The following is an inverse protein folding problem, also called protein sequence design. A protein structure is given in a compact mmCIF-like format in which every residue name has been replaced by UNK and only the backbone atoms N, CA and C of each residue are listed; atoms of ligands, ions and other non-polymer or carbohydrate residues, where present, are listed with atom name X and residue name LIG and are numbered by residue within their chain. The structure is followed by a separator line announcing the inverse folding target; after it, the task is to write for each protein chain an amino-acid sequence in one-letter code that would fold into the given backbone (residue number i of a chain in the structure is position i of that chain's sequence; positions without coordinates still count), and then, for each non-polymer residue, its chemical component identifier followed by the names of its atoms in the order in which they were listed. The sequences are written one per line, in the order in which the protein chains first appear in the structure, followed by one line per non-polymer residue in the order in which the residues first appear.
data_IF_575481368017
#
_entry.id   IF_575481368017
#
_cell.length_a   1.000
_cell.length_b   1.000
_cell.length_c   1.000
_cell.angle_alpha   90.00
_cell.angle_beta   90.00
_cell.angle_gamma   90.00
#
_symmetry.space_group_name_H-M   'P 1'
#
loop_
_entity.id
_entity.type
_entity.pdbx_description
1 polymer ?
#
# COMPACT_ATOMS: atom_id res chain seq x y z
N UNK A 1 18.58 10.60 -10.57
CA UNK A 1 17.85 9.07 -10.23
C UNK A 1 16.79 8.80 -9.62
N UNK A 2 15.99 7.84 -10.36
CA UNK A 2 14.87 8.04 -9.65
C UNK A 2 14.49 6.91 -8.62
N UNK A 3 14.24 7.02 -7.72
CA UNK A 3 14.07 6.15 -6.64
C UNK A 3 13.13 5.40 -6.65
N UNK A 4 12.31 5.67 -7.51
CA UNK A 4 10.88 4.73 -7.82
C UNK A 4 11.36 3.51 -8.45
N UNK A 5 11.69 4.16 -9.38
CA UNK A 5 12.22 2.83 -10.68
C UNK A 5 13.64 1.94 -9.92
N UNK A 6 14.20 2.48 -9.05
CA UNK A 6 15.51 1.59 -8.86
C UNK A 6 15.02 0.94 -7.90
N UNK A 7 13.84 0.65 -6.58
CA UNK A 7 12.98 -0.06 -5.97
C UNK A 7 12.31 -1.26 -6.60
N UNK A 8 11.93 -0.47 -7.72
CA UNK A 8 10.83 -1.72 -8.30
C UNK A 8 11.68 -2.75 -9.14
N UNK A 9 13.05 -2.11 -9.46
CA UNK A 9 14.02 -2.76 -9.84
C UNK A 9 14.75 -3.75 -9.04
N UNK A 10 15.02 -3.24 -7.79
CA UNK A 10 16.19 -4.08 -6.98
C UNK A 10 15.06 -5.03 -6.24
N UNK A 11 13.86 -4.74 -5.81
CA UNK A 11 12.89 -5.85 -4.91
C UNK A 11 12.18 -6.86 -6.12
N UNK A 12 12.25 -6.19 -7.86
CA UNK A 12 11.40 -7.39 -8.54
C UNK A 12 10.08 -6.98 -8.18
N UNK A 13 9.70 -5.93 -8.23
CA UNK A 13 8.06 -5.56 -8.49
C UNK A 13 7.63 -5.51 -9.47
N UNK A 14 5.87 -6.35 -9.23
CA UNK A 14 5.13 -5.53 -10.25
C UNK A 14 3.89 -5.10 -9.91
N UNK A 15 3.66 -4.90 -11.45
CA UNK A 15 2.30 -3.81 -11.46
C UNK A 15 1.26 -4.83 -10.73
N UNK A 16 0.22 -4.25 -9.55
CA UNK A 16 -0.57 -4.52 -8.83
C UNK A 16 -2.13 -4.71 -10.12
N UNK A 17 -2.63 -5.10 -9.37
CA UNK A 17 -4.25 -5.11 -10.62
C UNK A 17 -5.13 -3.41 -10.22
N UNK A 18 -4.60 -3.54 -8.76
CA UNK A 18 -5.64 -2.22 -8.57
C UNK A 18 -4.77 -1.07 -8.56
N UNK A 19 -3.30 -1.18 -9.03
CA UNK A 19 -2.81 0.49 -8.67
C UNK A 19 -1.44 -0.04 -8.22
N UNK A 20 -0.26 0.89 -8.54
CA UNK A 20 0.76 0.65 -7.53
C UNK A 20 1.59 -0.65 -8.15
N UNK A 21 2.65 -0.76 -7.90
CA UNK A 21 3.35 -1.92 -7.51
C UNK A 21 3.48 -2.85 -6.10
N UNK A 22 3.97 -3.82 -6.37
CA UNK A 22 4.16 -4.69 -4.90
C UNK A 22 4.93 -6.16 -5.39
N UNK A 23 5.71 -6.94 -4.64
CA UNK A 23 6.27 -7.86 -4.24
C UNK A 23 5.79 -8.61 -3.38
N UNK A 24 5.65 -10.32 -3.03
CA UNK A 24 5.16 -10.72 -1.90
C UNK A 24 6.92 -11.56 -1.81
N UNK A 25 6.53 -10.72 -0.58
CA UNK A 25 8.08 -11.49 0.57
C UNK A 25 7.90 -12.89 1.30
N UNK A 26 6.54 -12.95 1.97
CA UNK A 26 6.60 -13.80 2.70
C UNK A 26 5.01 -14.46 2.65
N UNK A 27 5.11 -15.65 2.16
CA UNK A 27 3.41 -16.60 2.63
C UNK A 27 3.48 -17.91 3.27
N UNK A 28 2.38 -17.73 4.02
CA UNK A 28 2.32 -19.31 3.99
C UNK A 28 0.57 -19.70 4.23
N UNK A 29 0.05 -20.45 4.52
CA UNK A 29 -1.51 -20.15 4.48
C UNK A 29 -2.05 -19.70 5.35
N UNK A 30 -1.46 -18.94 6.07
CA UNK A 30 -2.62 -17.86 7.34
C UNK A 30 -2.18 -16.39 7.09
N UNK A 31 -0.73 -16.24 6.35
CA UNK A 31 -0.60 -14.67 6.26
C UNK A 31 0.28 -14.80 4.80
N UNK A 32 0.58 -13.35 4.36
CA UNK A 32 1.03 -13.39 3.25
C UNK A 32 1.62 -11.68 3.75
N UNK A 33 2.53 -11.17 3.67
CA UNK A 33 3.20 -9.94 3.38
C UNK A 33 3.63 -9.55 2.29
N UNK A 34 3.59 -8.27 1.99
CA UNK A 34 3.70 -7.63 0.84
C UNK A 34 4.45 -6.73 0.54
N UNK A 35 5.51 -5.99 -0.24
CA UNK A 35 6.03 -4.29 -0.21
C UNK A 35 5.22 -3.94 -1.12
N UNK A 36 4.87 -2.98 -0.89
CA UNK A 36 3.80 -2.01 -2.02
C UNK A 36 3.99 -0.52 -2.23
N UNK A 37 4.20 -0.29 -3.12
CA UNK A 37 4.89 0.63 -3.35
C UNK A 37 3.76 1.85 -4.76
N UNK A 38 3.39 3.00 -3.96
CA UNK A 38 2.56 4.26 -4.92
C UNK A 38 3.14 5.05 -5.71
N UNK A 39 3.43 5.37 -6.51
CA UNK A 39 3.78 6.58 -7.29
C UNK A 39 2.87 8.02 -6.63
N UNK A 40 3.31 9.07 -6.83
CA UNK A 40 2.86 10.29 -6.13
C UNK A 40 1.57 10.34 -7.08
N UNK A 41 1.30 10.12 -8.22
CA UNK A 41 0.08 10.19 -9.03
C UNK A 41 -0.36 9.03 -9.44
N UNK A 42 -0.30 7.64 -8.23
CA UNK A 42 -0.82 6.62 -8.50
C UNK A 42 -1.84 6.49 -7.37
N UNK A 43 -3.14 5.96 -7.66
CA UNK A 43 -3.61 5.02 -6.06
C UNK A 43 -4.38 3.84 -6.38
N UNK A 44 -4.44 3.40 -5.29
CA UNK A 44 -5.26 1.90 -5.27
C UNK A 44 -6.57 1.95 -5.09
N UNK A 45 -7.26 1.38 -6.76
CA UNK A 45 -8.65 1.34 -6.59
C UNK A 45 -9.53 0.91 -5.33
N UNK A 46 -10.43 0.99 -5.37
CA UNK A 46 -11.51 0.33 -4.54
C UNK A 46 -11.42 -1.01 -4.58
N UNK A 47 -11.53 -1.67 -3.37
CA UNK A 47 -11.42 -3.25 -4.00
C UNK A 47 -12.17 -3.87 -2.39
N UNK A 48 -12.84 -5.09 -2.30
CA UNK A 48 -13.20 -5.64 -1.44
C UNK A 48 -12.31 -6.50 -0.88
N UNK A 49 -11.52 -6.44 0.36
CA UNK A 49 -11.49 -7.14 1.22
C UNK A 49 -12.19 -8.19 2.23
N UNK A 50 -11.53 -9.68 1.90
CA UNK A 50 -12.03 -10.17 3.07
C UNK A 50 -11.57 -10.88 4.39
N UNK A 51 -9.87 -10.64 4.48
CA UNK A 51 -9.36 -10.92 5.48
C UNK A 51 -8.54 -9.38 6.17
N UNK A 52 -8.16 -9.32 7.15
CA UNK A 52 -7.38 -8.61 7.91
C UNK A 52 -6.28 -7.93 7.37
N UNK A 53 -6.23 -6.59 7.08
CA UNK A 53 -5.07 -6.29 6.23
C UNK A 53 -4.12 -5.26 7.21
N UNK A 54 -3.04 -5.53 7.51
CA UNK A 54 -2.00 -4.72 8.58
C UNK A 54 -0.98 -3.71 7.53
N UNK A 55 -1.46 -2.80 7.90
CA UNK A 55 -0.30 -1.42 6.69
C UNK A 55 0.84 -1.01 7.48
N UNK A 56 2.30 -1.44 7.06
CA UNK A 56 2.92 -0.65 7.92
C UNK A 56 3.68 0.44 6.77
N UNK A 57 3.97 1.78 7.54
CA UNK A 57 4.32 2.73 6.77
C UNK A 57 6.36 2.29 6.82
N UNK A 58 6.74 2.71 5.73
CA UNK A 58 8.18 2.83 5.90
C UNK A 58 8.60 3.62 5.49
N UNK A 59 8.34 4.42 4.04
CA UNK A 59 8.97 5.82 3.82
C UNK A 59 8.03 6.00 2.87
N UNK A 60 8.61 7.39 2.70
CA UNK A 60 7.85 8.78 1.28
C UNK A 60 6.83 9.50 2.00
N UNK A 61 6.19 9.91 1.31
CA UNK A 61 4.91 11.01 1.29
C UNK A 61 4.14 10.06 2.50
N UNK A 62 3.35 10.90 2.60
CA UNK A 62 2.15 10.44 3.57
C UNK A 62 1.07 9.68 2.78
N UNK A 63 -0.08 8.84 3.96
CA UNK A 63 -0.88 8.17 2.09
C UNK A 63 -2.13 7.79 3.16
N UNK A 64 -2.74 8.51 2.22
CA UNK A 64 -4.46 8.43 2.79
C UNK A 64 -5.11 7.44 2.34
N UNK A 65 -6.32 7.14 3.46
CA UNK A 65 -6.40 4.96 3.03
C UNK A 65 -7.65 5.69 3.37
N UNK A 66 -8.28 5.69 2.15
CA UNK A 66 -9.96 5.69 2.26
C UNK A 66 -10.59 4.03 2.44
N UNK A 67 -11.72 4.26 3.62
CA UNK A 67 -12.41 2.81 3.96
C UNK A 67 -13.82 3.16 4.22
N UNK A 68 -14.71 2.15 3.81
CA UNK A 68 -15.92 1.86 4.02
C UNK A 68 -16.47 0.65 4.21
N UNK A 69 -17.33 0.18 4.79
CA UNK A 69 -18.02 -0.84 5.36
C UNK A 69 -19.36 -1.25 4.27
N UNK A 70 -20.10 -0.33 4.29
CA UNK A 70 -21.13 0.47 3.01
C UNK A 70 -21.11 0.10 1.87
N UNK A 71 -19.74 0.89 1.53
CA UNK A 71 -19.80 1.46 0.12
C UNK A 71 -20.62 3.11 -0.04
N UNK A 72 -21.21 3.34 0.67
CA UNK A 72 -22.18 5.14 0.75
C UNK A 72 -20.96 5.55 1.35
N UNK A 73 -20.37 5.45 2.95
CA UNK A 73 -20.00 6.23 3.96
C UNK A 73 -18.64 5.29 3.86
N UNK A 74 -17.24 6.57 3.88
CA UNK A 74 -16.48 6.16 4.01
C UNK A 74 -15.60 6.67 5.49
N UNK A 75 -14.43 6.43 5.33
CA UNK A 75 -13.26 6.87 6.58
C UNK A 75 -12.17 7.62 5.99
N UNK A 76 -11.41 8.29 6.16
CA UNK A 76 -10.31 8.58 5.78
C UNK A 76 -9.38 8.29 6.82
N UNK A 77 -8.26 7.32 6.85
CA UNK A 77 -7.12 7.82 7.42
C UNK A 77 -5.86 8.06 7.04
N UNK A 78 -4.67 8.64 7.77
CA UNK A 78 -3.24 9.02 7.38
C UNK A 78 -2.34 8.52 7.80
N UNK A 79 -1.30 7.69 6.91
CA UNK A 79 -0.15 6.99 7.70
C UNK A 79 0.88 7.80 7.22
N UNK A 80 2.15 7.75 8.15
CA UNK A 80 3.17 8.49 7.55
C UNK A 80 3.38 9.83 7.75
N UNK A 81 2.17 10.54 8.41
CA UNK A 81 2.48 11.84 8.46
C UNK A 81 3.47 12.39 9.87
N UNK A 82 3.72 13.40 9.76
CA UNK A 82 4.59 13.68 11.14
C UNK A 82 4.52 13.45 12.35
N UNK A 83 2.89 13.72 12.16
CA UNK A 83 2.45 13.48 13.77
C UNK A 83 2.20 12.10 14.50
N UNK A 84 3.15 11.07 13.64
CA UNK A 84 2.88 9.46 13.76
C UNK A 84 4.27 8.71 13.62
N UNK A 85 5.37 9.86 13.66
CA UNK A 85 6.45 9.35 13.60
C UNK A 85 6.89 10.08 14.91
N UNK A 86 7.21 9.07 15.92
CA UNK A 86 7.56 9.26 16.93
C UNK A 86 8.73 7.93 17.46
#
# INVERSE_FOLDING_TARGET
MNIVKSLIKHHKMIAHPEGGHYIEIFKNKDVSHIYFLLEQHEHSHWHRITKNETLHFYSGSPLLIYTSEDGNEFKTNEIGSKNNFN
#
